data_IF_569823249439
#
_entry.id   IF_569823249439
#
_cell.length_a   1.000
_cell.length_b   1.000
_cell.length_c   1.000
_cell.angle_alpha   90.00
_cell.angle_beta   90.00
_cell.angle_gamma   90.00
#
_symmetry.space_group_name_H-M   'P 1'
#
loop_
_entity.id
_entity.type
_entity.pdbx_description
1 polymer ?
#
# COMPACT_ATOMS: atom_id res chain seq x y z
N UNK A 1 -8.23 -11.63 37.24
CA UNK A 1 -8.58 -10.82 36.19
C UNK A 1 -7.85 -11.50 34.76
N UNK A 2 -6.92 -12.09 35.15
CA UNK A 2 -6.18 -13.21 33.22
C UNK A 2 -7.15 -13.70 33.06
N UNK A 3 -8.32 -14.55 33.92
CA UNK A 3 -9.20 -15.25 32.76
C UNK A 3 -10.59 -14.43 32.36
N UNK A 4 -10.72 -13.31 32.25
CA UNK A 4 -11.80 -12.59 32.00
C UNK A 4 -10.97 -11.52 30.69
N UNK A 5 -9.36 -11.65 30.56
CA UNK A 5 -9.26 -10.71 29.27
C UNK A 5 -9.05 -12.23 27.90
N UNK A 6 -8.92 -12.92 28.09
CA UNK A 6 -8.77 -14.21 27.21
C UNK A 6 -9.93 -14.20 26.30
N UNK A 7 -11.25 -13.85 26.99
CA UNK A 7 -12.59 -13.89 26.07
C UNK A 7 -12.99 -13.12 25.11
N UNK A 8 -12.35 -12.01 25.62
CA UNK A 8 -12.77 -10.57 23.95
C UNK A 8 -11.96 -10.74 22.80
N UNK A 9 -10.71 -11.53 22.78
CA UNK A 9 -10.40 -11.31 21.56
C UNK A 9 -10.45 -12.67 21.03
N UNK A 10 -10.61 -12.74 19.50
CA UNK A 10 -10.28 -13.65 19.02
C UNK A 10 -9.38 -14.45 18.68
N UNK A 11 -8.88 -15.74 18.53
CA UNK A 11 -7.88 -16.68 18.43
C UNK A 11 -6.71 -16.20 17.40
N UNK A 12 -7.33 -15.42 16.14
CA UNK A 12 -6.95 -15.18 15.02
C UNK A 12 -5.84 -13.92 15.20
N UNK A 13 -6.49 -13.32 16.02
CA UNK A 13 -5.93 -12.05 16.34
C UNK A 13 -4.82 -11.65 16.65
N UNK A 14 -4.31 -13.33 17.30
CA UNK A 14 -2.70 -12.88 17.82
C UNK A 14 -2.00 -12.79 17.39
N UNK A 15 -1.73 -12.93 15.74
CA UNK A 15 -0.75 -13.22 14.77
C UNK A 15 -1.05 -12.01 14.01
N UNK A 16 -1.54 -10.81 14.10
CA UNK A 16 -2.55 -10.02 13.20
C UNK A 16 -1.96 -8.80 13.75
N UNK A 17 -1.18 -7.53 13.78
CA UNK A 17 -0.90 -6.63 13.96
C UNK A 17 -1.38 -5.30 13.72
N UNK A 18 -1.63 -5.83 12.47
CA UNK A 18 -2.84 -4.67 11.31
C UNK A 18 -4.02 -4.53 12.41
N UNK A 19 -4.71 -6.12 12.57
CA UNK A 19 -5.75 -5.75 13.37
C UNK A 19 -5.75 -4.80 14.54
N UNK A 20 -5.26 -4.78 15.22
CA UNK A 20 -4.23 -4.21 16.38
C UNK A 20 -4.20 -2.51 16.28
N UNK A 21 -3.64 -2.09 15.14
CA UNK A 21 -3.45 -0.97 14.36
C UNK A 21 -4.62 -0.18 13.97
N UNK A 22 -5.18 -1.01 13.67
CA UNK A 22 -6.56 -0.81 12.89
C UNK A 22 -7.26 0.01 14.13
N UNK A 23 -7.51 -1.36 15.21
CA UNK A 23 -8.32 -0.81 16.16
C UNK A 23 -8.18 0.61 17.19
N UNK A 24 -6.37 0.64 17.13
CA UNK A 24 -5.70 1.71 17.99
C UNK A 24 -6.36 3.22 16.80
N UNK A 25 -5.94 3.12 15.58
CA UNK A 25 -6.24 4.42 15.00
C UNK A 25 -8.00 4.48 15.18
N UNK A 26 -9.05 3.90 14.89
CA UNK A 26 -10.10 4.18 15.48
C UNK A 26 -10.20 4.86 16.99
N UNK A 27 -9.94 4.17 17.64
CA UNK A 27 -9.83 4.69 19.31
C UNK A 27 -9.35 6.07 18.92
N UNK A 28 -7.90 6.38 18.33
CA UNK A 28 -7.81 7.83 18.04
C UNK A 28 -8.45 8.76 17.74
N UNK A 29 -9.48 8.64 16.94
CA UNK A 29 -10.31 9.21 15.72
C UNK A 29 -11.67 9.42 16.57
N UNK A 30 -11.96 8.50 17.52
CA UNK A 30 -13.26 8.61 18.39
C UNK A 30 -12.30 9.72 19.78
N UNK A 31 -11.75 9.48 20.21
CA UNK A 31 -10.85 11.11 20.85
C UNK A 31 -10.83 12.58 20.23
N UNK A 32 -10.77 12.10 19.06
CA UNK A 32 -11.45 13.74 18.25
C UNK A 32 -12.79 14.16 18.04
N UNK A 33 -13.57 13.02 17.80
CA UNK A 33 -15.24 13.21 17.75
C UNK A 33 -15.57 13.62 19.14
N UNK A 34 -15.06 12.75 20.14
CA UNK A 34 -15.45 13.29 21.56
C UNK A 34 -15.22 14.87 21.64
N UNK A 35 -14.21 15.50 21.68
CA UNK A 35 -14.04 17.26 21.53
C UNK A 35 -15.12 17.67 20.99
N UNK A 36 -15.32 17.58 19.55
CA UNK A 36 -16.28 17.55 18.97
C UNK A 36 -17.96 17.71 19.40
N UNK A 37 -18.40 16.43 19.76
CA UNK A 37 -19.09 16.32 20.76
C UNK A 37 -19.59 17.59 22.08
N UNK A 38 -18.49 17.53 23.17
CA UNK A 38 -18.40 18.24 24.15
C UNK A 38 -18.76 19.78 23.34
N UNK A 39 -18.08 20.22 22.33
CA UNK A 39 -18.44 21.08 22.34
C UNK A 39 -19.97 21.76 21.42
N UNK A 40 -20.67 20.71 20.81
CA UNK A 40 -22.04 20.47 20.25
C UNK A 40 -22.69 20.67 21.19
N UNK A 41 -22.86 19.96 22.64
CA UNK A 41 -22.90 20.15 23.72
C UNK A 41 -23.60 21.43 24.46
N UNK A 42 -22.07 21.83 24.21
CA UNK A 42 -22.27 23.34 25.06
C UNK A 42 -22.63 24.45 24.16
N UNK A 43 -22.37 24.16 22.60
CA UNK A 43 -23.31 24.88 21.79
C UNK A 43 -24.41 25.00 21.95
N UNK A 44 -25.43 23.72 22.49
CA UNK A 44 -26.96 23.44 22.20
C UNK A 44 -27.19 24.15 23.33
N UNK A 45 -26.02 24.53 24.40
CA UNK A 45 -26.77 25.13 25.75
C UNK A 45 -26.63 26.94 24.97
N UNK A 46 -25.77 26.97 24.66
CA UNK A 46 -25.62 28.61 24.19
C UNK A 46 -26.57 29.19 23.18
N UNK A 47 -26.80 28.52 22.35
CA UNK A 47 -28.09 28.54 21.08
C UNK A 47 -29.38 28.49 21.63
N UNK A 48 -29.13 27.21 22.50
CA UNK A 48 -30.57 26.76 23.08
C UNK A 48 -31.27 28.04 24.08
N UNK A 49 -30.45 28.60 25.28
CA UNK A 49 -30.55 29.61 25.46
C UNK A 49 -31.11 31.31 24.82
N UNK A 50 -29.66 31.27 24.12
CA UNK A 50 -29.74 32.81 23.85
C UNK A 50 -30.94 33.07 22.44
N UNK A 51 -30.56 31.66 21.28
CA UNK A 51 -31.54 32.02 19.89
C UNK A 51 -32.69 31.26 19.88
N UNK A 52 -32.77 30.42 20.81
CA UNK A 52 -34.31 29.56 20.49
C UNK A 52 -35.00 29.50 21.71
N UNK A 53 -34.59 30.49 23.08
CA UNK A 53 -35.15 30.89 24.00
C UNK A 53 -35.91 29.83 24.76
N UNK A 54 -34.60 28.96 24.86
CA UNK A 54 -35.33 27.48 25.61
C UNK A 54 -34.80 27.94 27.25
N UNK A 55 -36.50 27.56 27.85
CA UNK A 55 -35.81 28.16 29.89
C UNK A 55 -35.04 26.69 30.30
N UNK A 56 -33.85 26.74 30.49
CA UNK A 56 -32.92 25.75 31.28
C UNK A 56 -33.12 25.80 33.13
N UNK A 57 -33.64 25.30 33.64
CA UNK A 57 -33.05 25.18 35.05
C UNK A 57 -31.36 25.71 35.37
N UNK A 58 -31.44 26.28 36.42
CA UNK A 58 -30.01 26.28 36.75
C UNK A 58 -29.50 24.86 37.55
N UNK A 59 -30.42 24.24 37.41
CA UNK A 59 -29.66 22.63 37.79
C UNK A 59 -28.95 21.79 36.23
N UNK A 60 -30.02 22.46 35.52
CA UNK A 60 -29.48 21.67 34.19
C UNK A 60 -28.69 22.68 33.63
N UNK A 61 -28.06 23.67 33.59
CA UNK A 61 -27.46 24.47 32.97
C UNK A 61 -25.90 23.21 33.77
N UNK A 62 -26.24 23.81 35.37
CA UNK A 62 -25.24 22.92 35.76
C UNK A 62 -24.24 21.69 35.54
N UNK A 63 -25.60 20.76 35.23
CA UNK A 63 -25.51 19.35 34.80
C UNK A 63 -24.43 19.29 33.54
N UNK A 64 -24.96 20.07 32.78
CA UNK A 64 -24.78 20.22 30.95
C UNK A 64 -23.04 20.55 31.02
N UNK A 65 -23.08 22.00 32.14
CA UNK A 65 -21.61 21.91 32.02
C UNK A 65 -20.46 21.17 32.71
N UNK A 66 -21.07 20.07 34.14
CA UNK A 66 -20.59 19.46 34.53
C UNK A 66 -20.07 18.26 33.38
N UNK A 67 -20.99 17.94 32.75
CA UNK A 67 -21.29 16.52 31.90
C UNK A 67 -19.90 17.36 30.51
N UNK A 68 -20.28 18.46 29.90
CA UNK A 68 -19.13 18.37 29.16
C UNK A 68 -17.88 19.04 29.75
N UNK A 69 -17.42 18.99 31.01
CA UNK A 69 -16.09 19.00 31.47
C UNK A 69 -16.19 17.81 32.18
N UNK A 70 -16.72 16.78 31.90
CA UNK A 70 -16.23 15.27 32.39
C UNK A 70 -15.92 14.64 30.75
N UNK A 71 -16.71 14.76 30.13
CA UNK A 71 -16.91 14.21 28.51
C UNK A 71 -14.85 14.76 28.02
N UNK A 72 -14.45 16.14 28.36
CA UNK A 72 -13.30 16.54 28.50
C UNK A 72 -12.08 15.68 29.45
N UNK A 73 -12.31 16.08 30.20
CA UNK A 73 -11.57 15.51 31.44
C UNK A 73 -10.97 14.06 30.89
N UNK A 74 -12.29 13.29 30.57
CA UNK A 74 -11.99 11.15 31.08
C UNK A 74 -11.74 11.23 29.35
N UNK A 75 -11.65 12.24 28.36
CA UNK A 75 -11.05 11.99 26.77
C UNK A 75 -9.38 12.63 26.95
N UNK A 76 -9.35 13.87 27.65
CA UNK A 76 -7.58 13.70 27.71
C UNK A 76 -6.64 12.40 28.58
N UNK A 77 -7.13 11.79 29.63
CA UNK A 77 -7.10 10.82 30.18
C UNK A 77 -6.62 9.83 29.01
N UNK A 78 -8.01 9.66 28.30
CA UNK A 78 -7.35 8.24 27.49
C UNK A 78 -6.76 8.74 26.44
N UNK A 79 -6.53 9.88 26.10
CA UNK A 79 -5.37 10.78 25.12
C UNK A 79 -4.22 10.29 25.24
N UNK A 80 -3.78 10.46 26.64
CA UNK A 80 -2.61 10.30 27.49
C UNK A 80 -2.60 8.98 27.29
N UNK A 81 -3.49 7.96 27.88
CA UNK A 81 -3.52 6.38 28.13
C UNK A 81 -2.64 5.75 26.72
N UNK A 82 -3.11 6.18 25.69
CA UNK A 82 -3.02 6.09 24.22
C UNK A 82 -1.54 5.58 24.13
N UNK A 83 -0.71 5.87 24.23
CA UNK A 83 1.04 5.55 24.42
C UNK A 83 1.49 4.69 25.61
N UNK A 84 0.54 4.25 26.30
CA UNK A 84 0.81 3.12 27.08
C UNK A 84 0.01 2.10 26.57
N UNK A 85 -0.72 1.93 26.04
CA UNK A 85 -1.54 0.34 25.60
C UNK A 85 -1.03 -0.15 24.62
N UNK A 86 -0.19 -1.38 25.37
CA UNK A 86 0.39 -2.43 23.84
C UNK A 86 -0.34 -3.15 23.21
N UNK A 87 0.20 -3.80 21.95
CA UNK A 87 -0.41 -4.38 20.57
C UNK A 87 -0.60 -5.77 21.60
N UNK A 88 -0.26 -6.12 22.77
CA UNK A 88 -0.03 -7.61 23.14
C UNK A 88 -1.55 -7.78 23.96
N UNK A 89 -1.68 -9.04 23.47
CA UNK A 89 -3.42 -9.64 23.51
C UNK A 89 -3.63 -10.05 25.13
N UNK A 90 -2.56 -10.45 25.94
CA UNK A 90 -2.42 -11.10 27.29
C UNK A 90 -2.45 -9.26 28.70
N UNK A 91 -2.16 -8.68 27.62
CA UNK A 91 -2.27 -7.13 28.94
C UNK A 91 -3.44 -6.32 28.65
N UNK A 92 -3.70 -5.38 29.31
CA UNK A 92 -4.40 -3.86 28.90
C UNK A 92 -4.29 -3.84 27.46
N UNK A 93 -5.17 -3.95 26.19
CA UNK A 93 -5.00 -4.07 25.10
C UNK A 93 -6.20 -2.54 24.21
N UNK A 94 -5.88 -1.90 23.25
CA UNK A 94 -6.60 -1.50 22.63
C UNK A 94 -8.00 -1.30 22.55
N UNK A 95 -8.47 -2.76 22.80
CA UNK A 95 -10.15 -3.31 22.44
C UNK A 95 -10.43 -3.50 23.81
N UNK A 96 -9.64 -3.31 25.47
CA UNK A 96 -9.99 -2.96 26.68
C UNK A 96 -10.35 -1.60 26.79
N UNK A 97 -9.39 -1.14 26.34
CA UNK A 97 -9.94 0.77 26.20
C UNK A 97 -11.12 1.27 25.30
N UNK A 98 -11.16 0.48 24.46
CA UNK A 98 -12.43 0.55 23.54
C UNK A 98 -13.58 0.70 24.16
N UNK A 99 -13.53 -0.50 24.98
CA UNK A 99 -14.82 -1.22 26.04
C UNK A 99 -15.20 -0.05 27.07
N UNK A 100 -13.78 0.38 27.60
CA UNK A 100 -13.90 1.42 29.08
C UNK A 100 -14.51 2.90 28.10
N UNK A 101 -14.37 3.29 26.88
CA UNK A 101 -14.81 4.54 26.23
C UNK A 101 -15.96 4.38 25.78
N UNK A 102 -17.01 2.87 25.67
CA UNK A 102 -17.77 2.99 24.88
C UNK A 102 -18.64 2.95 26.27
N UNK A 103 -18.22 2.34 27.51
CA UNK A 103 -19.20 2.77 28.71
C UNK A 103 -19.19 4.07 29.47
N UNK A 104 -18.15 4.29 29.01
CA UNK A 104 -18.20 5.76 29.59
C UNK A 104 -19.04 6.97 28.73
N UNK A 105 -18.88 6.87 27.82
CA UNK A 105 -19.82 7.40 26.58
C UNK A 105 -21.72 7.00 26.84
N UNK A 106 -21.67 5.50 26.87
CA UNK A 106 -23.43 5.40 27.40
C UNK A 106 -23.61 5.88 28.73
N UNK A 107 -22.45 6.27 29.71
CA UNK A 107 -22.70 6.88 31.22
C UNK A 107 -23.34 8.15 30.89
N UNK A 108 -22.22 8.87 30.37
CA UNK A 108 -21.97 9.84 30.17
C UNK A 108 -23.57 10.81 29.21
N UNK A 109 -23.46 10.07 27.83
CA UNK A 109 -24.76 9.84 27.08
C UNK A 109 -26.21 10.26 28.00
N UNK A 110 -26.46 8.96 29.06
CA UNK A 110 -27.59 8.66 29.77
C UNK A 110 -27.77 9.51 30.90
N UNK A 111 -26.54 10.25 31.22
CA UNK A 111 -26.70 11.92 32.38
C UNK A 111 -27.39 12.71 31.57
N UNK A 112 -27.05 13.28 30.17
CA UNK A 112 -27.56 14.29 28.97
C UNK A 112 -28.85 13.68 29.07
N UNK A 113 -29.11 12.88 28.71
CA UNK A 113 -30.42 12.59 27.89
C UNK A 113 -31.40 12.53 29.48
N UNK A 114 -31.47 12.54 30.58
CA UNK A 114 -31.72 12.55 31.96
C UNK A 114 -31.87 13.80 32.06
N UNK A 115 -31.05 14.65 31.92
CA UNK A 115 -31.22 16.47 32.38
C UNK A 115 -31.84 16.99 30.95
N UNK A 116 -31.88 16.28 30.02
CA UNK A 116 -32.64 17.15 28.96
C UNK A 116 -33.72 17.17 28.44
N UNK A 117 -34.33 16.08 29.16
CA UNK A 117 -36.36 15.50 29.21
C UNK A 117 -36.08 13.83 28.71
N UNK A 118 -34.86 13.05 29.01
CA UNK A 118 -35.22 11.56 28.99
C UNK A 118 -35.80 11.23 27.77
N UNK A 119 -37.28 11.00 27.53
CA UNK A 119 -38.08 10.90 26.69
C UNK A 119 -38.05 11.70 25.56
N UNK A 120 -38.48 13.04 25.72
CA UNK A 120 -38.02 13.98 25.07
C UNK A 120 -36.81 14.69 24.93
N UNK A 121 -36.11 14.60 24.95
CA UNK A 121 -34.85 14.46 25.23
C UNK A 121 -34.15 14.05 23.72
N UNK A 122 -33.81 15.74 22.39
CA UNK A 122 -33.23 14.99 20.94
C UNK A 122 -31.84 14.19 21.09
N UNK A 123 -31.30 13.72 22.10
CA UNK A 123 -30.24 13.26 22.65
C UNK A 123 -30.28 11.60 22.74
N UNK A 124 -31.25 10.83 22.95
CA UNK A 124 -31.94 9.67 22.88
C UNK A 124 -31.28 8.79 21.55
N UNK A 125 -31.43 9.55 20.58
CA UNK A 125 -31.06 8.56 19.37
C UNK A 125 -29.53 8.56 19.40
N UNK A 126 -29.02 9.31 19.74
CA UNK A 126 -27.45 8.75 19.48
C UNK A 126 -27.02 7.48 20.41
N UNK A 127 -27.92 7.04 21.24
CA UNK A 127 -27.61 5.71 21.93
C UNK A 127 -27.63 4.66 20.64
N UNK A 128 -28.48 4.86 19.46
CA UNK A 128 -28.30 3.93 18.53
C UNK A 128 -26.96 4.21 17.42
N UNK A 129 -26.12 5.73 17.32
CA UNK A 129 -25.23 5.93 17.15
C UNK A 129 -23.91 5.10 17.31
N UNK A 130 -24.19 4.95 18.78
CA UNK A 130 -22.68 4.12 19.72
C UNK A 130 -22.83 2.96 19.50
N UNK A 131 -24.13 2.43 19.48
CA UNK A 131 -23.79 0.81 19.54
C UNK A 131 -23.58 0.47 17.82
N UNK A 132 -24.11 1.25 16.68
CA UNK A 132 -23.38 1.00 15.76
C UNK A 132 -21.67 1.13 15.80
N UNK A 133 -21.46 2.01 16.50
CA UNK A 133 -19.99 2.12 16.61
C UNK A 133 -19.52 1.14 17.47
N UNK A 134 -19.94 0.47 18.95
CA UNK A 134 -19.75 -0.58 19.67
C UNK A 134 -19.68 -1.63 19.12
N UNK A 135 -20.63 -2.35 17.74
CA UNK A 135 -20.77 -3.25 16.85
C UNK A 135 -19.56 -3.41 15.98
N UNK A 136 -19.03 -2.37 15.71
CA UNK A 136 -17.84 -2.35 14.80
C UNK A 136 -16.45 -2.35 15.53
N UNK A 137 -16.61 -2.64 16.57
CA UNK A 137 -15.20 -2.52 17.33
C UNK A 137 -14.85 -3.76 18.16
N UNK A 138 -16.37 -3.98 18.79
CA UNK A 138 -16.10 -5.31 19.93
C UNK A 138 -16.99 -6.40 19.62
N UNK A 139 -16.59 -7.71 20.52
CA UNK A 139 -17.16 -8.90 20.40
C UNK A 139 -18.94 -8.88 20.14
N UNK A 140 -19.32 -8.98 19.41
CA UNK A 140 -21.18 -9.21 19.38
C UNK A 140 -22.06 -9.45 20.28
N UNK A 141 -20.93 -10.33 21.31
CA UNK A 141 -21.77 -10.85 22.07
C UNK A 141 -21.78 -9.13 23.43
N UNK A 142 -20.85 -8.40 23.88
CA UNK A 142 -20.42 -7.54 24.69
C UNK A 142 -21.25 -6.35 24.22
N UNK A 143 -21.21 -5.72 23.04
CA UNK A 143 -22.17 -4.74 22.66
C UNK A 143 -23.92 -5.48 22.65
N UNK A 144 -24.33 -6.51 22.63
CA UNK A 144 -25.34 -7.42 22.51
C UNK A 144 -26.07 -6.86 24.51
N UNK A 145 -25.49 -6.85 25.24
CA UNK A 145 -25.22 -7.37 27.13
C UNK A 145 -25.56 -5.84 27.53
N UNK A 146 -24.41 -5.28 26.51
CA UNK A 146 -24.69 -3.64 26.33
C UNK A 146 -25.96 -3.16 26.51
N UNK A 147 -26.56 -3.35 25.01
CA UNK A 147 -27.43 -2.77 24.76
C UNK A 147 -28.76 -3.27 25.61
N UNK A 148 -29.01 -4.10 26.14
CA UNK A 148 -29.71 -5.10 26.92
C UNK A 148 -29.72 -3.77 28.47
N UNK A 149 -28.30 -3.55 28.52
CA UNK A 149 -27.70 -2.85 30.01
C UNK A 149 -28.55 -1.36 29.96
N UNK A 150 -28.32 -1.07 28.84
CA UNK A 150 -28.53 0.26 28.55
C UNK A 150 -30.22 0.68 28.17
N UNK A 151 -31.35 -0.27 27.61
CA UNK A 151 -32.53 -0.79 27.71
C UNK A 151 -32.81 -0.19 29.40
N UNK A 152 -32.30 -1.32 29.91
CA UNK A 152 -32.97 -1.77 30.98
C UNK A 152 -32.88 -0.25 32.11
N UNK A 153 -31.85 0.22 32.07
CA UNK A 153 -31.30 1.48 32.65
C UNK A 153 -32.05 2.43 32.40
N UNK A 154 -32.62 2.65 30.98
CA UNK A 154 -33.35 3.55 30.82
C UNK A 154 -34.58 3.34 30.59
N UNK A 155 -35.24 2.52 30.81
CA UNK A 155 -36.25 2.25 31.07
C UNK A 155 -36.91 2.02 32.67
N UNK A 156 -35.98 1.95 33.26
CA UNK A 156 -35.96 2.38 35.15
C UNK A 156 -36.09 3.68 35.23
N UNK A 157 -34.94 4.62 34.11
CA UNK A 157 -34.91 5.90 34.46
C UNK A 157 -36.97 6.50 34.10
N UNK A 158 -37.60 6.01 33.03
CA UNK A 158 -38.35 5.95 33.07
C UNK A 158 -39.60 5.73 33.93
N UNK A 159 -39.60 4.80 34.22
CA UNK A 159 -40.61 4.46 35.70
C UNK A 159 -40.13 5.16 36.41
N UNK A 160 -39.64 5.41 37.33
CA UNK A 160 -38.97 6.30 38.19
C UNK A 160 -39.15 7.34 38.07
N UNK A 161 -39.32 8.54 37.08
CA UNK A 161 -39.66 9.50 37.11
C UNK A 161 -41.07 9.59 36.90
N UNK A 162 -41.74 8.19 37.02
CA UNK A 162 -43.39 8.25 36.38
C UNK A 162 -44.37 8.20 37.65
N UNK A 163 -43.13 7.52 38.76
CA UNK A 163 -43.76 7.48 39.83
C UNK A 163 -43.05 8.41 41.29
N UNK A 164 -42.67 9.66 40.72
CA UNK A 164 -42.20 10.77 41.10
C UNK A 164 -40.99 10.42 42.14
N UNK A 165 -40.23 9.54 41.95
CA UNK A 165 -39.76 9.01 42.65
C UNK A 165 -37.76 9.61 42.52
N UNK A 166 -37.57 10.05 41.02
CA UNK A 166 -37.12 11.21 40.22
C UNK A 166 -37.56 12.20 39.81
N UNK A 167 -36.75 13.19 39.84
CA UNK A 167 -37.14 14.64 39.20
C UNK A 167 -37.55 14.39 37.87
N UNK A 168 -38.01 14.69 37.22
CA UNK A 168 -38.79 15.22 35.46
C UNK A 168 -38.01 16.22 35.26
N UNK A 169 -36.58 16.33 34.19
CA UNK A 169 -36.30 17.95 34.23
C UNK A 169 -36.78 17.68 32.49
N UNK A 170 -37.74 18.83 31.93
CA UNK A 170 -38.22 19.12 30.69
C UNK A 170 -37.53 20.89 30.33
N UNK A 171 -36.87 20.74 29.10
CA UNK A 171 -36.69 21.96 28.86
C UNK A 171 -37.99 23.08 28.12
N UNK A 172 -38.21 23.50 28.70
CA UNK A 172 -39.68 24.30 28.92
C UNK A 172 -39.02 25.06 27.37
N UNK A 173 -39.97 25.23 26.35
CA UNK A 173 -39.70 25.58 25.07
C UNK A 173 -39.44 24.54 23.78
N UNK A 174 -39.85 23.07 24.26
CA UNK A 174 -39.39 22.20 23.54
C UNK A 174 -40.44 21.82 23.45
N UNK A 175 -40.55 21.19 25.05
CA UNK A 175 -41.75 20.73 25.25
C UNK A 175 -42.72 21.11 26.15
N UNK A 176 -43.95 20.63 25.35
CA UNK A 176 -45.68 20.92 25.84
C UNK A 176 -45.57 20.55 27.18
N UNK A 177 -46.18 20.91 28.12
CA UNK A 177 -45.83 20.45 29.64
C UNK A 177 -47.62 20.04 30.15
N UNK A 178 -48.08 18.73 28.54
CA UNK A 178 -48.90 18.04 28.86
C UNK A 178 -48.55 16.15 29.74
N UNK A 179 -49.52 15.89 31.01
CA UNK A 179 -49.02 14.98 31.77
C UNK A 179 -49.31 13.87 30.77
N UNK A 180 -48.05 12.88 30.02
CA UNK A 180 -48.43 11.98 29.52
C UNK A 180 -48.74 10.79 29.65
N UNK A 181 -49.45 10.25 29.19
CA UNK A 181 -50.55 8.95 29.06
C UNK A 181 -49.56 8.00 29.76
N UNK A 182 -50.24 6.75 30.09
CA UNK A 182 -48.80 5.55 30.33
C UNK A 182 -48.58 4.85 29.41
N UNK A 183 -49.90 4.67 27.75
CA UNK A 183 -49.64 4.56 26.89
C UNK A 183 -48.23 4.71 25.96
N UNK A 184 -48.28 6.43 26.25
CA UNK A 184 -47.33 6.94 25.50
C UNK A 184 -45.92 6.39 25.53
N UNK A 185 -45.33 6.53 26.97
CA UNK A 185 -44.64 5.64 27.69
C UNK A 185 -44.44 4.45 27.36
N UNK A 186 -45.06 3.28 27.54
CA UNK A 186 -44.99 2.09 27.12
C UNK A 186 -44.48 1.82 25.18
N UNK A 187 -45.36 2.79 24.57
CA UNK A 187 -45.16 2.79 23.58
C UNK A 187 -43.75 3.29 22.97
N UNK A 188 -43.11 4.26 23.73
CA UNK A 188 -41.59 4.91 22.88
C UNK A 188 -40.17 3.88 23.77
N UNK A 189 -41.10 3.10 24.61
CA UNK A 189 -39.74 2.20 25.40
C UNK A 189 -40.04 0.85 24.25
N UNK A 190 -41.36 0.54 24.03
CA UNK A 190 -41.00 -0.72 22.88
C UNK A 190 -40.31 -0.24 21.85
N UNK A 191 -40.81 0.88 21.19
CA UNK A 191 -40.15 1.49 19.63
C UNK A 191 -38.77 1.33 20.23
N UNK A 192 -38.27 1.90 20.59
CA UNK A 192 -36.61 2.14 21.41
C UNK A 192 -35.96 1.59 21.67
N UNK A 193 -36.65 0.13 22.26
CA UNK A 193 -35.57 -1.27 22.68
C UNK A 193 -35.59 -1.78 21.03
N UNK A 194 -36.73 -1.58 20.42
CA UNK A 194 -36.84 -2.32 18.87
C UNK A 194 -35.55 -1.75 18.10
N UNK A 195 -35.74 -0.83 17.88
CA UNK A 195 -34.73 0.10 17.21
C UNK A 195 -33.25 -0.76 17.63
N UNK A 196 -32.94 -0.33 18.95
CA UNK A 196 -31.59 -0.61 19.43
C UNK A 196 -31.25 -2.01 18.70
N UNK A 197 -32.41 -2.81 19.60
CA UNK A 197 -32.07 -4.43 19.19
C UNK A 197 -31.90 -4.76 17.34
N UNK A 198 -32.49 -4.05 17.17
CA UNK A 198 -32.29 -4.13 15.25
C UNK A 198 -30.92 -3.77 14.78
N UNK A 199 -30.87 -2.42 15.11
CA UNK A 199 -29.77 -1.43 15.09
C UNK A 199 -28.33 -2.92 15.19
N UNK A 200 -28.42 -3.46 16.68
CA UNK A 200 -27.35 -4.23 17.42
C UNK A 200 -27.15 -5.54 16.07
N UNK A 201 -28.27 -6.09 15.92
CA UNK A 201 -28.40 -7.00 15.50
C UNK A 201 -27.82 -6.84 13.55
N UNK A 202 -28.28 -5.54 12.90
CA UNK A 202 -28.05 -5.45 11.78
C UNK A 202 -26.11 -5.20 11.24
N UNK A 203 -25.52 -4.00 12.31
CA UNK A 203 -24.82 -3.87 12.62
C UNK A 203 -23.38 -4.78 12.75
N UNK A 204 -24.12 -5.43 14.14
CA UNK A 204 -22.77 -6.78 14.49
C UNK A 204 -22.81 -7.49 12.60
N UNK A 205 -24.18 -8.22 12.26
CA UNK A 205 -23.92 -8.98 11.02
C UNK A 205 -23.22 -8.31 10.05
N UNK A 206 -23.42 -6.92 9.51
CA UNK A 206 -22.25 -6.10 8.72
C UNK A 206 -20.94 -6.45 9.30
N UNK A 207 -20.49 -6.00 10.46
CA UNK A 207 -19.43 -6.12 10.96
C UNK A 207 -18.68 -7.08 11.11
N UNK A 208 -19.52 -8.53 10.98
CA UNK A 208 -18.91 -9.83 10.67
C UNK A 208 -18.93 -9.93 9.11
N UNK A 209 -19.87 -9.80 8.61
CA UNK A 209 -19.76 -9.79 7.01
C UNK A 209 -18.51 -9.48 6.62
N UNK A 210 -17.91 -7.97 7.11
CA UNK A 210 -16.23 -7.62 6.95
C UNK A 210 -15.23 -7.27 6.77
N UNK A 211 -15.06 -8.06 8.26
CA UNK A 211 -13.94 -9.22 9.05
C UNK A 211 -13.83 -10.56 8.44
N UNK A 212 -14.90 -10.86 7.62
CA UNK A 212 -14.84 -12.65 6.36
C UNK A 212 -14.66 -11.98 5.61
N UNK A 213 -14.96 -11.15 4.86
CA UNK A 213 -14.50 -10.24 3.56
C UNK A 213 -12.93 -9.83 3.39
N UNK A 214 -13.08 -9.75 4.66
CA UNK A 214 -10.94 -8.99 4.88
C UNK A 214 -9.81 -10.18 4.99
N UNK A 215 -10.76 -11.26 5.43
CA UNK A 215 -9.59 -12.62 5.78
C UNK A 215 -9.84 -13.68 4.45
N UNK A 216 -10.90 -13.50 3.86
CA UNK A 216 -11.24 -13.31 2.46
C UNK A 216 -10.05 -13.01 1.53
N UNK A 217 -10.12 -12.36 1.33
CA UNK A 217 -8.97 -11.32 0.34
C UNK A 217 -7.86 -11.75 1.11
N UNK A 218 -7.37 -11.52 2.29
CA UNK A 218 -5.89 -11.94 2.51
C UNK A 218 -5.47 -13.62 1.96
N UNK A 219 -6.73 -14.43 2.57
CA UNK A 219 -6.55 -15.41 2.26
C UNK A 219 -5.97 -15.88 0.49
N UNK A 220 -7.11 -15.04 -0.14
CA UNK A 220 -6.63 -14.87 -1.40
C UNK A 220 -5.06 -14.31 -2.08
N UNK A 221 -5.02 -13.29 -1.54
CA UNK A 221 -3.66 -12.61 -1.36
C UNK A 221 -2.47 -13.26 -1.66
N UNK A 222 -2.21 -13.80 -0.30
CA UNK A 222 -1.41 -15.04 -0.03
C UNK A 222 -1.17 -16.37 -0.98
N UNK A 223 -2.56 -16.73 -1.19
CA UNK A 223 -2.15 -18.04 -2.51
C UNK A 223 -1.98 -17.39 -3.75
N UNK A 224 -2.25 -15.98 -4.48
CA UNK A 224 -1.89 -15.35 -5.52
C UNK A 224 -0.29 -15.39 -5.48
N UNK A 225 0.24 -15.22 -4.42
CA UNK A 225 1.24 -14.86 -3.95
C UNK A 225 2.67 -16.54 -4.31
N UNK A 226 1.70 -17.25 -3.54
CA UNK A 226 2.34 -18.50 -3.74
C UNK A 226 2.34 -19.09 -5.20
N UNK A 227 1.37 -18.82 -5.77
CA UNK A 227 0.98 -19.09 -7.29
C UNK A 227 2.12 -18.84 -8.08
N UNK A 228 2.16 -17.13 -7.77
CA UNK A 228 3.62 -16.55 -9.07
C UNK A 228 4.42 -16.96 -8.23
N UNK A 229 5.50 -17.16 -7.38
CA UNK A 229 6.24 -18.00 -6.68
C UNK A 229 6.52 -19.10 -7.38
N UNK A 230 5.46 -20.48 -7.17
CA UNK A 230 5.72 -21.40 -7.77
C UNK A 230 5.52 -21.31 -9.66
N UNK A 231 5.34 -20.69 -10.23
CA UNK A 231 5.28 -20.14 -11.39
C UNK A 231 6.86 -20.11 -11.85
N UNK A 232 7.17 -19.28 -11.02
CA UNK A 232 8.99 -18.53 -11.23
C UNK A 232 9.54 -19.85 -10.90
N UNK A 233 9.37 -20.89 -9.98
CA UNK A 233 10.14 -21.94 -9.80
C UNK A 233 10.36 -22.68 -10.92
N UNK A 234 8.96 -23.12 -11.50
CA UNK A 234 8.51 -23.81 -12.13
C UNK A 234 9.42 -23.42 -13.77
N UNK A 235 9.36 -22.29 -13.88
CA UNK A 235 9.79 -21.48 -15.33
C UNK A 235 11.42 -21.93 -15.15
N UNK A 236 11.87 -21.84 -14.21
CA UNK A 236 13.58 -21.68 -13.91
C UNK A 236 14.10 -23.19 -13.65
N UNK A 237 13.28 -24.36 -13.47
CA UNK A 237 13.16 -25.27 -14.03
C UNK A 237 13.29 -25.83 -15.06
N UNK A 238 12.32 -25.59 -16.02
CA UNK A 238 12.45 -25.38 -17.57
C UNK A 238 13.28 -24.85 -18.01
N UNK A 239 13.81 -23.88 -18.01
CA UNK A 239 15.12 -23.25 -18.78
C UNK A 239 15.99 -23.96 -18.26
N UNK A 240 16.38 -24.30 -17.19
CA UNK A 240 17.58 -25.18 -16.95
C UNK A 240 17.65 -26.32 -17.38
N UNK A 241 16.33 -27.08 -17.59
CA UNK A 241 16.48 -28.27 -18.73
C UNK A 241 16.64 -27.95 -20.37
N UNK A 242 16.60 -27.26 -21.13
CA UNK A 242 16.65 -26.41 -22.19
C UNK A 242 17.94 -26.10 -22.58
N UNK A 243 18.36 -25.29 -21.31
CA UNK A 243 19.87 -25.14 -21.29
C UNK A 243 20.65 -26.40 -21.64
N UNK A 244 20.29 -27.08 -21.13
CA UNK A 244 21.63 -27.88 -20.85
C UNK A 244 21.52 -29.02 -22.82
N UNK A 245 20.52 -29.00 -23.03
CA UNK A 245 20.56 -30.01 -24.65
C UNK A 245 21.27 -28.38 -25.24
N UNK A 246 21.01 -27.53 -25.62
CA UNK A 246 21.53 -26.51 -26.44
C UNK A 246 23.04 -26.27 -26.06
N UNK A 247 23.75 -26.67 -25.19
CA UNK A 247 24.83 -25.91 -24.39
C UNK A 247 25.76 -27.45 -25.43
N UNK A 248 25.06 -28.93 -25.31
CA UNK A 248 25.22 -29.94 -25.72
C UNK A 248 25.33 -29.53 -27.28
N UNK A 249 24.35 -29.19 -27.89
CA UNK A 249 24.77 -29.01 -29.03
C UNK A 249 25.66 -27.94 -29.84
N UNK A 250 25.84 -26.61 -28.86
CA UNK A 250 26.93 -26.09 -29.21
C UNK A 250 28.22 -26.70 -29.04
N UNK A 251 28.30 -27.44 -27.98
CA UNK A 251 29.77 -27.82 -27.60
C UNK A 251 30.48 -29.11 -28.95
N UNK A 252 29.07 -29.85 -29.68
CA UNK A 252 29.34 -30.90 -30.84
C UNK A 252 29.81 -29.91 -31.76
N UNK A 253 28.88 -28.67 -32.55
CA UNK A 253 29.26 -27.99 -33.37
C UNK A 253 30.51 -27.68 -33.22
N UNK A 254 31.15 -27.02 -31.89
CA UNK A 254 32.46 -26.70 -31.53
C UNK A 254 33.36 -27.87 -32.08
N UNK A 255 33.50 -28.85 -31.59
CA UNK A 255 34.18 -30.06 -31.74
C UNK A 255 34.25 -30.06 -33.58
N UNK A 256 33.44 -30.29 -34.41
CA UNK A 256 33.50 -30.53 -35.49
C UNK A 256 34.18 -29.07 -36.32
N UNK A 257 34.17 -27.80 -35.77
CA UNK A 257 34.52 -26.56 -36.41
C UNK A 257 35.94 -26.25 -36.28
N UNK A 258 36.53 -27.52 -34.97
CA UNK A 258 37.61 -27.07 -35.04
C UNK A 258 38.48 -28.51 -35.58
N UNK A 259 37.64 -29.27 -36.60
CA UNK A 259 37.95 -30.13 -37.11
C UNK A 259 38.62 -31.36 -36.56
N UNK A 260 37.97 -31.49 -35.39
CA UNK A 260 38.64 -32.84 -34.57
C UNK A 260 38.14 -33.73 -34.91
N UNK A 261 36.95 -33.88 -35.86
CA UNK A 261 36.84 -35.03 -36.32
C UNK A 261 37.05 -35.32 -38.04
N UNK A 262 37.72 -34.52 -38.48
CA UNK A 262 38.68 -34.43 -40.06
C UNK A 262 38.18 -33.39 -40.65
N UNK A 263 38.41 -33.21 -41.90
CA UNK A 263 38.58 -32.09 -42.66
C UNK A 263 36.80 -31.77 -42.86
N UNK A 264 36.14 -30.44 -42.76
CA UNK A 264 34.54 -30.36 -43.22
C UNK A 264 35.15 -29.54 -44.92
N UNK A 265 33.61 -29.73 -45.68
CA UNK A 265 33.73 -28.73 -46.73
C UNK A 265 33.31 -27.50 -45.93
N UNK A 266 33.40 -26.47 -47.45
CA UNK A 266 33.59 -25.26 -46.96
C UNK A 266 31.58 -24.39 -47.01
N UNK A 267 30.94 -25.61 -47.14
CA UNK A 267 29.39 -25.39 -47.46
C UNK A 267 29.10 -26.21 -46.28
N UNK A 268 29.19 -26.89 -45.50
CA UNK A 268 29.25 -27.84 -44.48
C UNK A 268 29.41 -26.67 -43.00
N UNK A 269 30.78 -25.78 -43.05
CA UNK A 269 31.22 -25.32 -42.04
C UNK A 269 30.00 -23.65 -42.12
N UNK A 270 30.04 -23.56 -43.37
CA UNK A 270 29.11 -22.13 -43.37
C UNK A 270 27.96 -22.48 -42.53
N UNK A 271 26.62 -24.18 -42.67
CA UNK A 271 25.87 -24.32 -42.04
C UNK A 271 26.52 -24.42 -40.78
N UNK A 272 27.35 -24.89 -39.89
CA UNK A 272 27.63 -25.22 -38.64
C UNK A 272 27.93 -23.62 -38.03
N UNK A 273 28.63 -23.25 -39.07
CA UNK A 273 28.74 -21.11 -37.91
C UNK A 273 27.02 -21.05 -37.77
N UNK A 274 26.30 -21.32 -38.67
CA UNK A 274 25.27 -20.59 -38.62
C UNK A 274 24.22 -21.31 -37.02
N UNK A 275 24.11 -22.55 -37.20
CA UNK A 275 23.70 -23.40 -36.09
C UNK A 275 24.44 -23.09 -34.58
N UNK A 276 25.79 -22.45 -34.60
CA UNK A 276 26.49 -22.32 -33.66
C UNK A 276 25.92 -20.85 -33.27
N UNK A 277 25.80 -20.08 -34.40
CA UNK A 277 25.24 -18.17 -34.04
C UNK A 277 23.48 -18.32 -33.47
N UNK A 278 22.74 -19.30 -33.94
CA UNK A 278 21.60 -19.66 -33.77
C UNK A 278 20.94 -20.11 -31.96
N UNK A 279 22.13 -21.15 -31.71
CA UNK A 279 22.15 -21.91 -30.41
C UNK A 279 22.63 -20.84 -29.26
N UNK A 280 23.81 -19.44 -29.70
CA UNK A 280 23.87 -18.84 -28.60
C UNK A 280 23.12 -18.13 -28.32
N UNK A 281 22.09 -17.25 -29.75
CA UNK A 281 20.75 -16.86 -29.71
C UNK A 281 20.29 -17.17 -28.51
N UNK A 282 20.24 -18.61 -28.85
CA UNK A 282 18.40 -19.03 -27.73
C UNK A 282 19.44 -19.05 -26.18
N UNK A 283 21.03 -19.68 -25.95
CA UNK A 283 21.49 -19.31 -24.66
C UNK A 283 21.10 -17.80 -24.27
N UNK A 284 21.67 -17.08 -24.61
CA UNK A 284 21.24 -15.70 -24.50
C UNK A 284 20.10 -15.44 -24.25
N UNK A 285 18.93 -15.72 -24.73
CA UNK A 285 17.72 -15.60 -24.26
C UNK A 285 17.13 -16.40 -22.87
N UNK A 286 17.60 -17.85 -22.78
CA UNK A 286 17.23 -18.48 -22.34
C UNK A 286 18.00 -17.59 -20.61
N UNK A 287 18.69 -17.38 -20.36
CA UNK A 287 19.61 -16.95 -19.45
C UNK A 287 19.35 -15.52 -18.77
N UNK A 288 18.69 -14.85 -20.13
CA UNK A 288 18.11 -13.50 -19.80
C UNK A 288 16.73 -13.78 -18.84
N UNK A 289 15.66 -14.95 -19.61
CA UNK A 289 14.47 -15.66 -18.80
C UNK A 289 14.84 -15.81 -17.07
N UNK A 290 16.02 -16.89 -16.50
CA UNK A 290 16.16 -16.76 -15.72
C UNK A 290 16.82 -15.75 -14.98
N UNK A 291 17.23 -14.85 -14.87
CA UNK A 291 17.72 -13.66 -14.34
C UNK A 291 16.72 -12.72 -14.16
N UNK A 292 15.47 -12.70 -15.01
CA UNK A 292 14.00 -12.08 -14.49
C UNK A 292 13.32 -12.97 -13.45
N UNK A 293 13.62 -14.31 -13.50
CA UNK A 293 12.58 -15.04 -13.33
C UNK A 293 13.50 -15.41 -11.47
N UNK A 294 14.74 -15.19 -11.69
CA UNK A 294 15.16 -15.12 -10.16
C UNK A 294 15.05 -13.74 -9.67
N UNK A 295 15.19 -12.73 -10.59
CA UNK A 295 14.92 -11.11 -9.68
C UNK A 295 13.52 -11.14 -9.33
N UNK A 296 12.29 -11.67 -9.69
CA UNK A 296 10.84 -11.68 -9.83
C UNK A 296 10.82 -12.54 -8.29
N UNK A 297 11.77 -13.73 -7.90
CA UNK A 297 11.39 -14.25 -6.42
C UNK A 297 12.17 -13.80 -5.38
N UNK A 298 13.07 -13.09 -5.53
CA UNK A 298 14.25 -11.94 -4.27
C UNK A 298 12.95 -11.15 -3.93
N UNK A 299 12.75 -11.43 -2.51
CA UNK A 299 11.75 -10.21 -1.62
C UNK A 299 12.52 -9.25 -1.21
N UNK A 300 13.80 -8.98 -1.18
CA UNK A 300 14.65 -7.88 -1.19
C UNK A 300 16.20 -7.65 -2.16
N UNK A 301 16.09 -6.62 -2.81
CA UNK A 301 17.41 -6.79 -3.10
C UNK A 301 18.61 -6.48 -2.14
N UNK A 302 19.78 -7.25 -2.17
CA UNK A 302 20.83 -6.52 -1.47
C UNK A 302 21.44 -5.33 -1.94
N UNK A 303 21.41 -4.12 -0.89
CA UNK A 303 21.31 -2.89 -1.07
C UNK A 303 22.98 -2.45 -0.26
N UNK A 304 23.72 -2.19 -1.20
CA UNK A 304 25.22 -1.63 -0.52
C UNK A 304 25.06 0.10 -1.22
N UNK A 305 25.52 1.05 -0.49
CA UNK A 305 26.10 2.08 -0.96
C UNK A 305 26.77 2.28 -2.60
N UNK A 306 26.57 2.89 -3.40
CA UNK A 306 26.97 2.68 -4.64
C UNK A 306 27.01 4.24 -5.42
N UNK A 307 27.67 4.46 -6.04
CA UNK A 307 28.09 5.80 -6.91
C UNK A 307 27.82 5.19 -8.30
N UNK A 308 27.00 5.88 -9.08
CA UNK A 308 26.05 5.77 -9.93
C UNK A 308 27.27 5.97 -11.23
N UNK A 309 27.93 6.95 -11.46
CA UNK A 309 29.15 7.42 -11.66
C UNK A 309 30.17 6.20 -12.25
N UNK A 310 30.82 5.87 -11.02
CA UNK A 310 31.36 4.61 -10.82
C UNK A 310 31.44 3.58 -11.50
N UNK A 311 30.36 2.64 -11.66
CA UNK A 311 29.72 1.69 -12.23
C UNK A 311 29.42 2.18 -13.70
N UNK A 312 28.83 3.41 -14.04
CA UNK A 312 29.01 3.85 -15.63
C UNK A 312 30.51 3.94 -16.40
N UNK A 313 31.54 4.09 -15.09
CA UNK A 313 32.66 4.32 -15.65
C UNK A 313 33.51 3.15 -15.67
N UNK A 314 33.67 1.73 -14.64
CA UNK A 314 33.81 1.00 -15.18
C UNK A 314 33.32 -0.17 -16.07
N UNK A 315 31.87 0.12 -16.46
CA UNK A 315 31.55 0.09 -17.52
C UNK A 315 31.69 0.25 -18.77
N UNK A 316 32.14 1.29 -18.76
CA UNK A 316 32.96 1.65 -19.87
C UNK A 316 34.43 1.27 -20.23
N UNK A 317 34.94 1.61 -18.83
CA UNK A 317 36.72 1.13 -19.01
C UNK A 317 36.84 -0.43 -19.90
N UNK A 318 35.60 -1.36 -19.18
CA UNK A 318 35.65 -3.07 -19.20
C UNK A 318 35.62 -3.48 -20.92
N UNK A 319 34.41 -2.13 -21.48
CA UNK A 319 33.80 -2.49 -22.50
C UNK A 319 33.81 -1.57 -23.89
N UNK A 320 34.98 -0.62 -23.80
CA UNK A 320 35.06 0.23 -24.83
C UNK A 320 35.99 -0.40 -25.87
N UNK A 321 36.88 -1.05 -25.64
CA UNK A 321 37.48 -2.44 -26.81
C UNK A 321 37.07 -3.35 -27.52
N UNK A 322 35.69 -3.69 -27.13
CA UNK A 322 35.03 -4.61 -27.78
C UNK A 322 34.49 -4.37 -29.01
N UNK A 323 34.57 -5.30 -29.98
CA UNK A 323 33.93 -5.15 -31.34
C UNK A 323 32.80 -3.93 -31.57
N UNK A 324 31.81 -4.74 -30.86
CA UNK A 324 30.26 -4.37 -30.53
C UNK A 324 29.96 -2.60 -30.68
N UNK A 325 30.88 -1.92 -29.74
CA UNK A 325 31.55 -0.59 -28.79
C UNK A 325 32.03 0.30 -29.73
N UNK A 326 33.11 -0.20 -30.76
CA UNK A 326 34.05 0.66 -31.81
C UNK A 326 33.20 1.57 -32.75
N UNK A 327 32.07 1.09 -32.90
CA UNK A 327 30.97 1.53 -33.44
C UNK A 327 30.54 3.03 -33.06
N UNK A 328 30.93 2.99 -31.54
CA UNK A 328 30.40 4.16 -30.93
C UNK A 328 31.23 5.30 -30.32
N UNK A 329 30.76 6.48 -30.98
CA UNK A 329 31.54 7.62 -30.08
C UNK A 329 30.61 7.67 -28.73
N UNK A 330 31.46 7.15 -27.81
CA UNK A 330 31.03 7.12 -26.34
C UNK A 330 30.95 8.61 -25.29
N UNK A 331 29.95 9.42 -25.01
CA UNK A 331 30.16 10.93 -24.18
C UNK A 331 29.62 10.19 -22.67
N UNK A 332 29.84 10.79 -21.82
CA UNK A 332 29.82 10.86 -20.01
C UNK A 332 29.99 12.03 -19.75
N UNK A 333 28.82 12.53 -19.02
CA UNK A 333 28.57 13.87 -18.89
C UNK A 333 27.66 13.30 -17.37
N UNK A 334 28.38 13.97 -16.02
CA UNK A 334 27.89 13.97 -14.76
C UNK A 334 27.67 15.42 -14.29
N UNK A 335 26.38 15.80 -14.63
CA UNK A 335 26.06 17.58 -14.17
C UNK A 335 25.96 17.61 -12.46
N UNK A 336 26.18 16.13 -11.90
CA UNK A 336 25.75 16.55 -10.34
C UNK A 336 26.41 17.70 -9.37
N UNK A 337 25.81 18.17 -8.91
CA UNK A 337 26.86 19.37 -7.70
C UNK A 337 27.83 18.06 -6.34
N UNK A 338 26.59 17.23 -6.27
CA UNK A 338 26.94 16.97 -5.08
C UNK A 338 26.52 15.01 -5.48
N UNK A 339 27.79 14.27 -5.46
CA UNK A 339 27.44 12.95 -6.15
C UNK A 339 26.84 11.91 -4.86
N UNK A 340 25.66 12.07 -4.41
CA UNK A 340 25.43 11.09 -3.36
C UNK A 340 25.14 9.67 -3.92
N UNK A 341 25.54 8.74 -2.79
CA UNK A 341 25.14 7.72 -2.94
C UNK A 341 23.88 7.25 -3.35
N UNK A 342 23.93 5.81 -4.06
CA UNK A 342 22.76 4.94 -4.16
C UNK A 342 22.44 3.97 -3.35
N UNK A 343 21.22 3.58 -2.57
CA UNK A 343 21.57 2.10 -1.85
C UNK A 343 21.03 1.08 -3.35
N UNK A 344 21.48 -0.01 -3.33
CA UNK A 344 21.29 -0.99 -4.57
C UNK A 344 22.07 -2.03 -4.68
N UNK A 345 21.74 -2.92 -5.87
CA UNK A 345 22.89 -3.94 -6.33
C UNK A 345 23.82 -3.38 -7.45
N UNK A 346 25.09 -3.55 -7.02
CA UNK A 346 25.94 -3.01 -8.30
C UNK A 346 25.71 -4.04 -9.61
N UNK A 347 26.04 -4.82 -9.27
CA UNK A 347 25.35 -5.67 -10.27
C UNK A 347 24.30 -5.77 -11.15
N UNK A 348 23.76 -5.38 -10.61
CA UNK A 348 22.21 -5.62 -11.71
C UNK A 348 21.87 -4.37 -12.19
N UNK A 349 22.68 -2.88 -11.65
CA UNK A 349 22.63 -1.61 -11.99
C UNK A 349 23.76 -1.43 -13.39
N UNK A 350 24.38 -2.39 -13.25
CA UNK A 350 25.65 -2.65 -14.47
C UNK A 350 24.66 -3.25 -14.96
N UNK A 351 24.61 -4.71 -15.26
CA UNK A 351 23.38 -5.26 -15.96
C UNK A 351 22.72 -4.33 -16.68
N UNK A 352 21.96 -3.38 -16.27
CA UNK A 352 20.56 -2.81 -16.59
C UNK A 352 21.61 -1.59 -17.70
N UNK A 353 22.50 -0.92 -17.50
CA UNK A 353 23.18 0.00 -18.10
C UNK A 353 24.03 -1.12 -19.08
N UNK A 354 24.35 -1.75 -19.21
CA UNK A 354 25.22 -3.09 -20.11
C UNK A 354 24.08 -3.15 -21.44
N UNK A 355 22.83 -3.71 -21.09
CA UNK A 355 21.47 -3.67 -21.68
C UNK A 355 20.92 -2.25 -22.62
N UNK A 356 21.16 -1.62 -22.43
CA UNK A 356 20.56 0.02 -22.46
C UNK A 356 21.62 0.49 -23.66
N UNK A 357 22.91 0.17 -23.31
CA UNK A 357 24.21 0.49 -24.33
C UNK A 357 24.30 -0.21 -25.39
N UNK A 358 24.13 -1.80 -25.15
CA UNK A 358 24.10 -2.76 -26.17
C UNK A 358 23.06 -2.72 -27.22
N UNK A 359 21.95 -2.15 -26.50
CA UNK A 359 20.87 -1.99 -27.20
C UNK A 359 21.17 -0.77 -28.37
N UNK A 360 21.68 0.26 -27.67
CA UNK A 360 22.48 1.34 -28.21
C UNK A 360 23.15 1.17 -29.82
N UNK A 361 24.24 0.31 -29.21
CA UNK A 361 25.60 -0.28 -30.27
C UNK A 361 24.80 -0.91 -31.61
N UNK A 362 23.87 -1.40 -31.30
CA UNK A 362 22.71 -2.60 -31.92
C UNK A 362 22.37 -1.70 -33.46
N UNK A 363 21.49 -0.91 -32.28
CA UNK A 363 20.46 0.17 -33.46
C UNK A 363 21.04 1.54 -34.04
N UNK A 364 22.31 1.53 -33.76
CA UNK A 364 23.17 2.91 -34.69
C UNK A 364 23.62 2.33 -35.80
N UNK A 365 23.84 3.10 -36.65
CA UNK A 365 24.69 3.02 -38.41
C UNK A 365 26.04 3.52 -37.82
N UNK A 366 26.60 3.56 -38.99
CA UNK A 366 28.14 3.35 -38.81
C UNK A 366 28.51 5.24 -38.56
N UNK A 367 29.43 5.57 -37.51
CA UNK A 367 29.52 6.69 -36.65
C UNK A 367 28.71 6.99 -35.94
N UNK A 368 28.17 6.03 -35.03
CA UNK A 368 26.94 6.03 -33.82
C UNK A 368 27.66 7.48 -32.47
N UNK A 369 26.32 7.96 -32.20
CA UNK A 369 26.99 8.77 -31.06
C UNK A 369 25.81 8.23 -29.47
N UNK A 370 26.62 8.01 -28.58
CA UNK A 370 25.76 7.49 -27.40
C UNK A 370 25.92 8.61 -26.36
N UNK A 371 25.27 9.62 -25.71
CA UNK A 371 25.41 10.39 -25.13
C UNK A 371 24.76 10.08 -23.52
N UNK A 372 25.43 9.66 -22.69
CA UNK A 372 25.22 9.37 -21.34
C UNK A 372 25.30 10.72 -19.83
N UNK A 373 23.91 11.09 -20.01
CA UNK A 373 23.88 12.46 -19.13
C UNK A 373 23.54 11.81 -17.86
N UNK A 374 23.78 11.93 -16.78
CA UNK A 374 23.37 12.08 -14.80
C UNK A 374 23.65 13.46 -14.59
N UNK A 375 22.18 13.36 -13.94
CA UNK A 375 21.58 14.72 -13.15
C UNK A 375 20.88 14.34 -12.00
N UNK A 376 20.59 14.98 -10.98
CA UNK A 376 19.63 15.54 -10.04
C UNK A 376 18.61 16.46 -10.35
N UNK A 377 17.19 15.69 -10.50
CA UNK A 377 16.19 16.48 -10.62
C UNK A 377 14.96 16.25 -9.62
N UNK A 378 15.01 16.99 -8.70
CA UNK A 378 13.82 17.01 -7.68
C UNK A 378 14.12 15.66 -6.42
N UNK A 379 15.21 15.78 -6.01
CA UNK A 379 16.04 14.73 -5.39
C UNK A 379 15.59 13.64 -5.48
N UNK A 380 16.03 13.16 -6.85
CA UNK A 380 16.07 11.66 -7.67
C UNK A 380 17.09 12.19 -8.39
N UNK A 381 17.87 10.80 -8.48
CA UNK A 381 18.75 10.30 -9.42
C UNK A 381 18.28 10.58 -11.27
N UNK A 382 18.93 11.07 -12.01
CA UNK A 382 18.07 11.09 -13.35
C UNK A 382 19.44 11.17 -14.21
N UNK A 383 19.29 9.84 -15.16
CA UNK A 383 20.62 9.00 -16.38
C UNK A 383 19.57 9.13 -17.45
N UNK A 384 20.25 9.94 -18.16
CA UNK A 384 19.41 9.55 -19.86
C UNK A 384 20.32 8.89 -20.29
N UNK A 385 20.19 8.32 -21.19
CA UNK A 385 21.24 7.52 -22.19
C UNK A 385 20.38 7.62 -23.18
N UNK A 386 21.01 8.35 -24.63
CA UNK A 386 20.62 9.11 -25.43
C UNK A 386 21.57 8.11 -26.74
N UNK A 387 21.27 7.55 -27.71
CA UNK A 387 21.47 7.31 -29.30
C UNK A 387 21.21 8.32 -29.99
N UNK A 388 21.68 7.96 -31.80
CA UNK A 388 21.23 8.85 -32.76
C UNK A 388 20.84 7.57 -33.53
N UNK A 389 20.17 6.47 -33.05
CA UNK A 389 19.87 5.51 -34.09
C UNK A 389 18.74 5.32 -35.15
N UNK A 390 18.53 4.38 -35.23
CA UNK A 390 16.95 4.13 -36.18
C UNK A 390 15.83 5.38 -35.52
N UNK A 391 15.63 4.96 -34.16
CA UNK A 391 14.51 5.70 -33.35
C UNK A 391 13.48 4.50 -32.53
N UNK A 392 12.20 4.42 -32.51
CA UNK A 392 10.97 3.94 -32.26
C UNK A 392 9.59 4.66 -32.94
N UNK A 393 8.95 3.98 -33.32
CA UNK A 393 7.60 4.52 -33.85
C UNK A 393 7.03 4.82 -32.85
N UNK A 394 6.34 6.37 -32.50
CA UNK A 394 5.49 6.50 -31.72
C UNK A 394 4.66 5.78 -31.24
N UNK A 395 3.42 4.89 -31.86
CA UNK A 395 2.73 4.00 -31.10
C UNK A 395 3.34 2.70 -30.56
N UNK A 396 4.60 2.51 -30.79
CA UNK A 396 5.48 1.32 -29.73
C UNK A 396 5.92 1.65 -28.92
N UNK A 397 6.39 2.80 -28.38
CA UNK A 397 7.07 3.52 -27.29
C UNK A 397 7.23 2.66 -25.88
N UNK A 398 5.94 2.95 -25.55
CA UNK A 398 5.46 1.93 -24.28
C UNK A 398 5.84 1.02 -24.53
N UNK A 399 5.58 0.01 -25.47
CA UNK A 399 5.79 -1.45 -25.63
C UNK A 399 7.05 -2.20 -25.52
N UNK A 400 8.27 -1.14 -25.95
CA UNK A 400 9.68 -2.08 -26.29
C UNK A 400 9.82 -2.64 -24.78
N UNK A 401 9.34 -2.22 -23.42
CA UNK A 401 9.48 -2.49 -22.16
C UNK A 401 9.03 -3.84 -21.83
N UNK A 402 7.97 -4.84 -22.54
CA UNK A 402 7.10 -5.87 -22.40
C UNK A 402 7.90 -7.17 -23.21
N UNK A 403 8.29 -8.27 -22.82
CA UNK A 403 8.96 -9.17 -22.84
C UNK A 403 8.55 -10.16 -24.23
N UNK A 404 9.69 -10.12 -25.01
CA UNK A 404 9.55 -10.77 -26.16
C UNK A 404 9.00 -9.70 -26.90
N UNK A 405 8.71 -8.21 -26.78
CA UNK A 405 8.65 -7.31 -28.14
C UNK A 405 9.44 -6.66 -28.88
N UNK A 406 9.41 -6.40 -30.32
CA UNK A 406 10.44 -6.02 -30.64
C UNK A 406 9.66 -5.08 -31.70
N UNK A 407 10.20 -3.84 -31.92
CA UNK A 407 9.70 -2.38 -32.66
C UNK A 407 9.36 -2.71 -33.96
N UNK A 408 8.77 -2.60 -34.75
CA UNK A 408 8.34 -3.15 -36.24
C UNK A 408 9.57 -2.65 -37.11
N UNK A 409 10.40 -1.52 -37.10
CA UNK A 409 11.58 -0.93 -37.84
C UNK A 409 12.61 -1.89 -37.48
N UNK A 410 12.70 -2.41 -36.66
CA UNK A 410 13.88 -3.34 -36.05
C UNK A 410 13.88 -5.39 -36.67
N UNK A 411 12.67 -5.03 -37.52
CA UNK A 411 12.11 -7.11 -37.55
C UNK A 411 12.70 -6.82 -39.48
N UNK A 412 12.66 -5.45 -39.77
CA UNK A 412 13.52 -5.57 -41.35
C UNK A 412 14.48 -5.54 -41.31
N UNK A 413 15.36 -5.36 -40.45
CA UNK A 413 16.94 -5.17 -40.39
C UNK A 413 17.44 -6.53 -39.85
N UNK A 414 17.54 -7.85 -40.07
CA UNK A 414 18.04 -8.98 -39.45
C UNK A 414 18.99 -8.56 -38.04
N UNK A 415 18.85 -7.66 -37.57
CA UNK A 415 19.01 -7.22 -36.43
C UNK A 415 18.97 -8.21 -35.25
N UNK A 416 19.71 -8.75 -34.64
CA UNK A 416 19.48 -10.10 -33.63
C UNK A 416 19.13 -9.52 -32.39
N UNK A 417 17.77 -9.89 -31.95
CA UNK A 417 17.58 -9.58 -30.62
C UNK A 417 16.27 -10.20 -29.67
N UNK A 418 16.59 -10.77 -28.94
CA UNK A 418 15.29 -12.02 -27.83
C UNK A 418 14.20 -10.54 -27.37
N UNK A 419 14.17 -9.33 -27.29
CA UNK A 419 12.77 -8.61 -26.75
C UNK A 419 13.02 -8.45 -25.41
N UNK A 420 14.11 -9.44 -24.63
CA UNK A 420 14.13 -9.90 -23.35
C UNK A 420 14.90 -8.28 -22.50
N UNK A 421 16.02 -7.45 -23.29
CA UNK A 421 16.88 -6.75 -22.50
C UNK A 421 16.52 -5.79 -21.58
N UNK A 422 15.68 -4.78 -22.81
CA UNK A 422 14.70 -3.69 -22.05
C UNK A 422 13.46 -4.14 -20.49
N UNK A 423 13.05 -5.55 -20.90
CA UNK A 423 12.02 -5.73 -20.07
C UNK A 423 12.83 -6.02 -18.90
N UNK A 424 14.13 -6.87 -18.55
CA UNK A 424 14.93 -7.18 -17.24
C UNK A 424 15.10 -5.62 -16.87
N UNK A 425 15.74 -4.83 -17.68
CA UNK A 425 16.30 -3.23 -17.01
C UNK A 425 15.01 -2.76 -16.90
N UNK A 426 13.50 -2.74 -16.70
CA UNK A 426 12.25 -1.75 -15.76
C UNK A 426 12.08 -2.76 -14.99
N UNK A 427 12.41 -4.28 -14.98
CA UNK A 427 12.23 -5.14 -13.93
C UNK A 427 13.39 -4.40 -12.74
N UNK A 428 14.80 -5.11 -12.97
CA UNK A 428 15.91 -3.73 -12.66
C UNK A 428 15.56 -2.39 -11.77
N UNK A 429 15.49 -1.75 -12.63
CA UNK A 429 15.02 -0.25 -12.19
C UNK A 429 13.55 -0.38 -11.13
N UNK A 430 12.38 -0.82 -11.20
CA UNK A 430 11.43 -1.11 -10.48
C UNK A 430 11.77 -1.51 -9.09
N UNK A 431 12.87 -2.78 -8.82
CA UNK A 431 13.18 -3.40 -7.63
C UNK A 431 14.18 -1.65 -6.94
N UNK A 432 14.79 -1.35 -7.68
CA UNK A 432 15.45 -0.22 -6.99
C UNK A 432 14.57 1.14 -6.57
N UNK A 433 13.30 0.94 -6.60
CA UNK A 433 12.21 2.31 -6.36
C UNK A 433 12.21 3.23 -7.22
N UNK A 434 12.69 3.14 -8.37
CA UNK A 434 12.96 4.02 -9.73
C UNK A 434 11.60 3.82 -10.73
N UNK A 435 11.84 4.60 -11.86
CA UNK A 435 11.13 4.18 -13.45
C UNK A 435 11.85 4.56 -14.38
N UNK A 436 11.74 3.89 -15.40
CA UNK A 436 12.03 4.12 -16.90
C UNK A 436 11.30 4.73 -17.86
N UNK A 437 11.28 4.99 -18.36
CA UNK A 437 11.32 6.29 -20.04
C UNK A 437 11.89 5.71 -21.10
N UNK A 438 10.90 5.29 -22.49
CA UNK A 438 11.67 6.16 -23.75
C UNK A 438 11.17 6.96 -24.36
N UNK A 439 12.06 7.49 -25.01
CA UNK A 439 11.86 8.73 -25.53
C UNK A 439 12.05 8.43 -27.14
N UNK A 440 11.50 8.95 -28.35
CA UNK A 440 11.94 9.14 -29.06
C UNK A 440 10.86 10.02 -30.12
N UNK A 441 11.75 11.48 -30.81
CA UNK A 441 13.16 10.97 -31.34
C UNK A 441 13.84 11.50 -29.44
N UNK A 442 15.54 11.23 -29.85
CA UNK A 442 16.49 11.05 -28.44
C UNK A 442 17.10 12.57 -28.79
N UNK A 443 17.28 13.62 -27.57
CA UNK A 443 17.96 14.36 -27.64
C UNK A 443 19.06 14.81 -28.21
N UNK A 444 20.15 13.88 -28.81
CA UNK A 444 20.67 14.11 -29.80
C UNK A 444 20.22 13.30 -30.91
N UNK A 445 18.98 12.89 -31.56
CA UNK A 445 18.52 12.59 -32.97
C UNK A 445 18.54 13.95 -33.62
N UNK A 446 18.49 13.62 -34.97
CA UNK A 446 17.76 14.42 -36.09
C UNK A 446 17.11 13.72 -37.18
N UNK A 447 16.72 14.55 -38.06
CA UNK A 447 15.28 13.92 -39.15
C UNK A 447 15.56 12.61 -39.48
N UNK A 448 17.10 12.13 -39.83
CA UNK A 448 17.24 10.85 -40.53
C UNK A 448 17.57 10.01 -39.51
N UNK A 449 18.06 10.23 -38.60
CA UNK A 449 18.46 9.77 -37.22
C UNK A 449 18.03 9.86 -35.73
N UNK A 450 16.38 9.85 -35.60
CA UNK A 450 15.51 10.04 -34.56
C UNK A 450 16.52 9.83 -33.61
N UNK A 451 16.79 8.69 -33.44
CA UNK A 451 17.74 7.98 -32.68
C UNK A 451 16.48 7.65 -31.18
N UNK A 452 16.93 7.07 -29.70
CA UNK A 452 16.18 6.95 -28.38
C UNK A 452 16.31 7.56 -27.95
N UNK A 453 16.29 8.15 -26.42
CA UNK A 453 16.66 8.41 -25.47
C UNK A 453 15.69 7.41 -24.26
N UNK A 454 16.62 6.80 -23.51
CA UNK A 454 16.26 5.54 -22.01
C UNK A 454 16.47 6.49 -20.87
N UNK A 455 15.25 7.21 -20.41
CA UNK A 455 15.47 7.75 -19.12
C UNK A 455 15.07 7.22 -17.73
N UNK A 456 15.86 7.39 -16.43
CA UNK A 456 16.21 6.19 -15.67
C UNK A 456 15.81 7.64 -14.74
N UNK A 457 14.99 7.05 -13.73
CA UNK A 457 15.03 7.80 -12.25
C UNK A 457 15.46 7.17 -11.14
N UNK A 458 16.00 7.04 -9.94
CA UNK A 458 16.04 6.19 -9.21
C UNK A 458 16.21 7.64 -7.97
N UNK A 459 15.35 7.09 -6.70
CA UNK A 459 15.36 7.40 -5.40
C UNK A 459 16.66 7.63 -4.93
N UNK A 460 17.40 8.51 -4.38
CA UNK A 460 18.09 8.65 -3.02
C UNK A 460 17.50 7.93 -2.00
N UNK A 461 18.16 7.14 -1.02
CA UNK A 461 17.49 6.87 0.32
C UNK A 461 17.04 8.17 1.02
N UNK A 462 15.47 8.47 1.65
CA UNK A 462 15.34 9.06 2.47
C UNK A 462 16.75 9.23 3.74
N UNK A 463 17.03 10.67 4.31
CA UNK A 463 18.27 10.38 4.99
C UNK A 463 16.82 9.73 6.62
N UNK A 464 17.52 8.81 7.58
CA UNK A 464 16.44 8.24 8.09
C UNK A 464 15.96 10.00 9.53
N UNK A 465 16.49 11.22 9.29
CA UNK A 465 16.29 12.12 10.15
C UNK A 465 14.78 12.89 9.92
N UNK A 466 13.98 12.16 9.01
CA UNK A 466 12.29 12.39 9.19
C UNK A 466 11.51 11.27 9.65
N UNK A 467 11.37 11.25 11.16
CA UNK A 467 10.60 10.64 11.61
C UNK A 467 8.75 10.27 11.31
N UNK A 468 8.82 9.40 10.17
CA UNK A 468 7.51 9.19 9.96
C UNK A 468 7.13 8.12 8.43
N UNK A 469 7.87 8.10 7.74
CA UNK A 469 7.53 7.48 6.79
C UNK A 469 8.41 5.71 6.86
N UNK A 470 7.34 5.76 7.02
CA UNK A 470 7.18 3.31 6.97
C UNK A 470 6.98 2.85 5.77
N UNK A 471 8.11 2.35 5.61
CA UNK A 471 8.58 1.86 3.79
C UNK A 471 6.82 1.14 3.65
N UNK A 472 6.71 1.67 2.88
CA UNK A 472 5.37 0.84 2.01
C UNK A 472 5.69 -0.14 1.45
N UNK A 473 5.41 -1.57 1.71
CA UNK A 473 6.03 -2.55 0.74
C UNK A 473 5.26 -2.45 -0.51
N UNK A 474 5.67 -2.48 -1.64
CA UNK A 474 5.31 -2.38 -2.73
C UNK A 474 4.43 -3.34 -3.20
N UNK A 475 3.16 -3.27 -3.53
CA UNK A 475 1.75 -3.35 -3.39
C UNK A 475 2.13 -3.50 -4.89
N UNK A 476 2.27 -5.01 -5.44
CA UNK A 476 1.73 -5.11 -7.30
C UNK A 476 0.41 -3.79 -7.69
N UNK A 477 1.14 -3.47 -8.45
CA UNK A 477 0.07 -2.49 -9.58
C UNK A 477 -0.64 -3.66 -10.49
N UNK A 478 -1.50 -4.04 -10.66
CA UNK A 478 -2.45 -4.88 -11.96
C UNK A 478 -1.93 -3.68 -13.19
#
# INVERSE_FOLDING_TARGET
MVGFMILLVPKWTYEYPEFWNTIRRRNIWFIKIRYCIALSVFGFLIVGHNLLSFNFTPLQIKAQILICLSIILYNVIIDYSKSIVGIIPSEFNAMHLSLMQILLDFTVLMLLVYYTGTIESPFYMFFILHMVVGSLILPGYLIKTICFIVIAIFSLLVYLQRIDLIESHFIRGITIDLTRPLNYDVLFLLVFATIMISTVFIANRIARNLLKREEQLRQTLIQLDEVEKSKQRYLMGVVHEIKTPISAIESIVDIILQKYVGPISEEVEKKLLRIKERSGEGLIMINNILKISKLKLLEQVETDEILIDEIIKEFLEENIDKTDYIKLSIKFTDDREIKKPLFGDKELLKLAISNIVSNSAKYVENSGILDILVKDINSQLFIDISDNGIGIPEGEINKIFDQFYRATNTKSRKTEGSGLGLSLVKEIIARHGGTIKAISPSRIGNEVHPGTSIIIKLPYQADDDDEGTTLIPLQGGL
#
